data_IF_715484769215
#
_entry.id   IF_715484769215
#
_cell.length_a   1.000
_cell.length_b   1.000
_cell.length_c   1.000
_cell.angle_alpha   90.00
_cell.angle_beta   90.00
_cell.angle_gamma   90.00
#
_symmetry.space_group_name_H-M   'P 1'
#
loop_
_entity.id
_entity.type
_entity.pdbx_description
1 polymer ?
#
# COMPACT_ATOMS: atom_id res chain seq x y z
N UNK A 1 21.59 -9.25 -15.44
CA UNK A 1 21.13 -10.89 -15.40
C UNK A 1 21.07 -10.63 -13.74
N UNK A 2 22.14 -10.68 -13.03
CA UNK A 2 22.14 -10.69 -11.50
C UNK A 2 20.62 -9.89 -10.72
N UNK A 3 20.27 -9.03 -11.38
CA UNK A 3 19.05 -8.04 -10.91
C UNK A 3 18.12 -8.82 -10.90
N UNK A 4 17.59 -9.22 -12.19
CA UNK A 4 16.08 -10.32 -12.71
C UNK A 4 16.07 -11.35 -11.59
N UNK A 5 17.34 -11.79 -11.20
CA UNK A 5 17.29 -13.40 -10.27
C UNK A 5 17.44 -12.78 -9.37
N UNK A 6 17.76 -11.97 -8.45
CA UNK A 6 17.30 -11.72 -7.12
C UNK A 6 16.01 -10.91 -6.62
N UNK A 7 15.46 -9.68 -7.91
CA UNK A 7 14.40 -9.77 -7.86
C UNK A 7 13.15 -10.93 -7.91
N UNK A 8 13.52 -11.52 -8.66
CA UNK A 8 12.46 -13.04 -9.12
C UNK A 8 12.24 -13.72 -8.07
N UNK A 9 13.78 -13.97 -7.15
CA UNK A 9 13.48 -14.76 -6.18
C UNK A 9 13.05 -14.19 -4.76
N UNK A 10 13.56 -12.52 -4.79
CA UNK A 10 12.84 -12.21 -3.35
C UNK A 10 10.81 -12.03 -3.70
N UNK A 11 10.75 -12.03 -5.31
CA UNK A 11 9.28 -11.75 -5.10
C UNK A 11 8.43 -13.74 -4.98
N UNK A 12 9.09 -14.52 -5.07
CA UNK A 12 8.90 -16.05 -5.06
C UNK A 12 8.99 -16.27 -3.97
N UNK A 13 9.68 -16.13 -3.22
CA UNK A 13 9.64 -16.06 -1.61
C UNK A 13 8.96 -15.82 -0.95
N UNK A 14 8.67 -14.15 -1.35
CA UNK A 14 7.63 -13.21 -0.52
C UNK A 14 6.01 -13.79 -1.25
N UNK A 15 6.04 -14.03 -2.55
CA UNK A 15 4.23 -14.72 -2.49
C UNK A 15 4.31 -15.92 -1.88
N UNK A 16 5.64 -16.94 -1.87
CA UNK A 16 5.72 -17.90 -1.27
C UNK A 16 5.51 -18.00 0.39
N UNK A 17 5.96 -17.25 1.13
CA UNK A 17 5.09 -16.75 2.60
C UNK A 17 3.95 -16.38 2.58
N UNK A 18 3.54 -15.39 1.51
CA UNK A 18 2.11 -15.04 1.38
C UNK A 18 0.80 -16.05 1.35
N UNK A 19 1.30 -17.14 1.13
CA UNK A 19 0.19 -18.16 1.25
C UNK A 19 0.18 -18.78 2.66
N UNK A 20 0.93 -17.98 3.61
CA UNK A 20 0.69 -18.92 4.88
C UNK A 20 -0.12 -17.86 5.43
N UNK A 21 -1.27 -19.12 5.74
CA UNK A 21 -2.89 -18.00 6.63
C UNK A 21 -2.05 -18.30 7.99
N UNK A 22 -2.13 -17.50 9.73
CA UNK A 22 -1.94 -16.81 10.39
C UNK A 22 -3.52 -16.75 11.01
N UNK A 23 -4.17 -17.51 11.93
CA UNK A 23 -5.44 -17.54 12.09
C UNK A 23 -6.60 -17.00 11.13
N UNK A 24 -6.02 -17.64 10.12
CA UNK A 24 -7.37 -17.68 9.05
C UNK A 24 -6.75 -16.45 8.16
N UNK A 25 -5.75 -15.33 8.23
CA UNK A 25 -5.49 -14.52 7.59
C UNK A 25 -4.19 -14.71 6.97
N UNK A 26 -4.16 -14.15 5.12
CA UNK A 26 -2.94 -14.30 4.88
C UNK A 26 -2.29 -12.92 4.99
N UNK A 27 -1.17 -12.81 4.65
CA UNK A 27 -0.99 -11.08 4.34
C UNK A 27 -0.53 -10.61 2.97
N UNK A 28 -0.64 -11.80 1.62
CA UNK A 28 -0.96 -11.89 0.54
C UNK A 28 0.54 -11.20 -0.28
N UNK A 29 0.28 -10.80 -1.26
CA UNK A 29 2.00 -9.95 -1.73
C UNK A 29 2.56 -9.67 -0.41
N UNK A 30 1.78 -8.49 0.22
CA UNK A 30 2.40 -7.96 1.27
C UNK A 30 3.60 -7.89 1.88
N UNK A 31 3.69 -9.41 1.58
CA UNK A 31 5.27 -10.37 2.48
C UNK A 31 6.38 -10.33 1.34
N UNK A 32 5.76 -9.69 0.03
CA UNK A 32 7.17 -9.48 -0.85
C UNK A 32 7.70 -7.85 -0.27
N UNK A 33 7.08 -7.69 -0.40
CA UNK A 33 7.39 -5.59 0.53
C UNK A 33 8.26 -6.48 1.96
N UNK A 34 7.84 -7.14 2.43
CA UNK A 34 8.99 -7.77 4.02
C UNK A 34 10.01 -8.41 3.56
N UNK A 35 10.33 -8.92 2.56
CA UNK A 35 11.15 -10.21 1.91
C UNK A 35 12.32 -9.04 1.54
N UNK A 36 12.22 -8.26 0.77
CA UNK A 36 12.81 -6.57 0.32
C UNK A 36 13.58 -6.33 1.54
N UNK A 37 12.63 -5.98 2.61
CA UNK A 37 13.17 -5.45 3.58
C UNK A 37 14.46 -6.09 4.10
N UNK A 38 14.52 -7.33 4.07
CA UNK A 38 15.04 -8.65 4.78
C UNK A 38 15.99 -8.72 3.72
N UNK A 39 15.68 -8.48 2.39
CA UNK A 39 17.21 -9.05 1.76
C UNK A 39 18.32 -7.77 1.52
N UNK A 40 17.21 -6.68 1.84
CA UNK A 40 18.38 -5.21 1.90
C UNK A 40 19.07 -5.59 3.24
N UNK A 41 19.03 -5.67 4.38
CA UNK A 41 19.55 -6.00 5.42
C UNK A 41 20.46 -6.90 5.61
N UNK A 42 19.98 -8.19 4.75
CA UNK A 42 21.41 -9.20 4.70
C UNK A 42 22.91 -8.12 3.69
N UNK A 43 22.44 -7.42 3.23
CA UNK A 43 23.60 -6.58 1.78
C UNK A 43 23.26 -7.04 0.37
N UNK A 44 21.65 -7.54 -0.08
CA UNK A 44 21.77 -8.17 -1.18
C UNK A 44 21.70 -6.35 -2.03
N UNK A 45 22.53 -6.18 -2.46
CA UNK A 45 22.59 -5.28 -3.31
C UNK A 45 22.01 -5.54 -4.88
N UNK A 46 20.89 -4.43 -5.87
CA UNK A 46 21.19 -4.74 -6.62
C UNK A 46 21.45 -3.05 -7.32
N UNK A 47 21.96 -2.99 -8.93
CA UNK A 47 22.86 -2.28 -9.10
C UNK A 47 21.60 -0.69 -9.21
N UNK A 48 21.56 -0.11 -8.87
CA UNK A 48 21.17 1.13 -8.81
C UNK A 48 20.16 1.94 -10.17
N UNK A 49 20.55 1.58 -11.62
CA UNK A 49 19.73 1.92 -12.21
C UNK A 49 18.77 1.00 -13.12
N UNK A 50 19.12 -0.79 -12.69
CA UNK A 50 18.24 -1.49 -12.62
C UNK A 50 17.28 -1.36 -11.78
N UNK A 51 17.58 -1.02 -10.69
CA UNK A 51 16.46 -1.11 -9.45
C UNK A 51 15.30 -0.09 -9.85
N UNK A 52 15.95 0.88 -10.12
CA UNK A 52 15.02 2.49 -10.73
C UNK A 52 14.01 1.69 -12.33
N UNK A 53 14.75 1.06 -13.01
CA UNK A 53 13.79 0.60 -13.80
C UNK A 53 12.81 -0.44 -13.61
N UNK A 54 13.14 -1.23 -12.60
CA UNK A 54 12.05 -1.83 -12.21
C UNK A 54 11.07 -1.50 -11.61
N UNK A 55 11.12 -0.54 -10.82
CA UNK A 55 10.45 0.09 -9.31
C UNK A 55 9.38 1.17 -10.68
N UNK A 56 10.11 1.45 -11.39
CA UNK A 56 9.32 2.31 -12.58
C UNK A 56 8.65 1.95 -13.73
N UNK A 57 9.30 0.94 -13.88
CA UNK A 57 8.46 -0.27 -14.71
C UNK A 57 7.30 -0.82 -14.07
N UNK A 58 7.43 -1.63 -13.05
CA UNK A 58 5.93 -2.19 -12.37
C UNK A 58 5.30 -1.51 -12.04
N UNK A 59 5.34 -0.44 -11.22
CA UNK A 59 4.54 0.92 -11.13
C UNK A 59 3.62 1.68 -11.86
N UNK A 60 4.09 1.25 -13.34
CA UNK A 60 3.18 1.51 -14.61
C UNK A 60 2.38 0.05 -15.07
N UNK A 61 2.94 -0.90 -14.82
CA UNK A 61 2.54 -2.42 -15.34
C UNK A 61 1.37 -2.19 -13.90
N UNK A 62 1.51 -1.85 -13.00
CA UNK A 62 0.76 -2.19 -11.53
C UNK A 62 -0.65 -1.26 -12.17
N UNK A 63 -0.68 0.21 -12.21
CA UNK A 63 -1.58 0.90 -12.32
C UNK A 63 -2.42 0.83 -13.87
N UNK A 64 -1.69 0.30 -15.15
CA UNK A 64 -2.15 -0.42 -16.21
C UNK A 64 -3.36 -1.37 -16.01
N UNK A 65 -2.33 -2.63 -15.17
CA UNK A 65 -3.34 -3.77 -14.49
C UNK A 65 -4.61 -2.74 -13.72
N UNK A 66 -4.73 -2.42 -13.11
CA UNK A 66 -6.01 -1.63 -12.29
C UNK A 66 -6.90 -0.93 -13.30
N UNK A 67 -6.07 -0.13 -14.16
CA UNK A 67 -7.44 0.30 -15.34
C UNK A 67 -8.17 -0.74 -16.39
N UNK A 68 -7.31 -1.64 -16.44
CA UNK A 68 -7.92 -2.58 -16.95
C UNK A 68 -9.17 -3.42 -16.40
N UNK A 69 -9.08 -3.59 -14.84
CA UNK A 69 -9.93 -4.48 -14.22
C UNK A 69 -10.90 -3.10 -13.73
N UNK A 70 -10.69 -2.09 -13.41
CA UNK A 70 -11.58 -1.05 -12.90
C UNK A 70 -12.86 -0.28 -14.15
N UNK A 71 -11.78 -0.15 -15.25
CA UNK A 71 -12.58 0.32 -16.35
C UNK A 71 -14.24 0.01 -16.90
N UNK A 72 -14.04 -1.34 -16.94
CA UNK A 72 -15.16 -1.78 -17.36
C UNK A 72 -16.39 -1.47 -16.61
N UNK A 73 -16.00 -1.32 -15.14
CA UNK A 73 -17.17 -0.84 -14.17
C UNK A 73 -16.89 0.56 -13.97
N UNK A 74 -16.49 1.30 -14.20
CA UNK A 74 -16.13 2.37 -13.83
C UNK A 74 -17.35 3.20 -14.42
N UNK A 75 -17.64 3.72 -15.21
CA UNK A 75 -18.85 4.33 -15.39
C UNK A 75 -20.71 4.16 -14.85
N UNK A 76 -20.43 2.95 -15.06
CA UNK A 76 -21.75 2.31 -14.26
C UNK A 76 -22.09 2.02 -12.98
N UNK A 77 -20.92 2.34 -11.91
CA UNK A 77 -20.42 2.41 -10.54
C UNK A 77 -21.22 4.02 -10.54
N UNK A 78 -20.98 4.73 -10.88
CA UNK A 78 -21.41 6.45 -10.94
C UNK A 78 -22.55 6.19 -10.79
N UNK A 79 -23.38 5.78 -12.05
CA UNK A 79 -24.73 6.17 -12.01
C UNK A 79 -25.63 4.89 -10.80
N UNK A 80 -25.20 4.12 -10.16
CA UNK A 80 -26.02 3.66 -9.30
C UNK A 80 -25.78 3.78 -7.76
N UNK A 81 -25.36 5.09 -7.34
CA UNK A 81 -24.90 5.43 -5.82
C UNK A 81 -23.51 6.02 -5.63
N UNK A 82 -22.87 5.80 -6.49
CA UNK A 82 -21.22 5.33 -7.04
C UNK A 82 -20.82 7.12 -6.54
N UNK A 83 -21.55 8.14 -6.84
CA UNK A 83 -20.87 9.26 -6.21
C UNK A 83 -21.05 9.56 -4.39
N UNK A 84 -21.81 8.76 -3.82
CA UNK A 84 -21.90 8.94 -2.42
C UNK A 84 -20.64 8.23 -1.53
N UNK A 85 -20.46 6.95 -2.56
CA UNK A 85 -19.15 6.36 -2.52
C UNK A 85 -17.66 6.96 -2.38
N UNK A 86 -17.80 7.60 -4.06
CA UNK A 86 -16.14 8.42 -4.55
C UNK A 86 -16.43 10.04 -3.51
N UNK A 87 -17.69 10.27 -2.60
CA UNK A 87 -17.23 11.43 -1.87
C UNK A 87 -16.27 10.77 -0.32
N UNK A 88 -17.26 10.08 -0.02
CA UNK A 88 -16.57 9.51 1.37
C UNK A 88 -15.25 8.66 1.01
N UNK A 89 -14.65 8.06 0.10
CA UNK A 89 -13.36 7.86 -0.50
C UNK A 89 -12.37 9.08 -0.85
N UNK A 90 -12.93 10.40 -1.60
CA UNK A 90 -12.50 11.64 -1.32
C UNK A 90 -12.04 12.18 0.19
N UNK A 91 -13.08 12.26 0.78
CA UNK A 91 -13.09 12.49 2.01
C UNK A 91 -12.07 11.91 3.29
N UNK A 92 -12.25 10.51 2.76
CA UNK A 92 -11.05 9.75 3.88
C UNK A 92 -9.78 10.37 3.11
N UNK A 93 -9.35 10.16 1.90
CA UNK A 93 -8.06 10.81 1.10
C UNK A 93 -7.67 12.47 1.59
N UNK A 94 -8.59 12.91 2.04
CA UNK A 94 -8.29 14.84 1.94
C UNK A 94 -8.22 14.41 3.38
N UNK A 95 -8.70 14.29 4.61
CA UNK A 95 -8.20 13.72 5.64
C UNK A 95 -7.26 13.21 6.39
N UNK A 96 -6.91 11.66 5.39
CA UNK A 96 -5.50 11.37 5.55
C UNK A 96 -4.53 12.20 5.61
N UNK A 97 -4.47 12.83 4.11
CA UNK A 97 -3.78 13.91 3.71
C UNK A 97 -3.58 14.95 4.81
N UNK A 98 -4.76 15.98 5.38
CA UNK A 98 -4.14 16.61 6.39
C UNK A 98 -3.91 16.61 7.39
N UNK A 99 -4.34 14.88 8.42
CA UNK A 99 -3.67 14.47 9.33
C UNK A 99 -2.04 14.63 9.53
N UNK A 100 -1.65 13.88 8.14
CA UNK A 100 -0.25 13.98 7.31
C UNK A 100 0.53 14.95 7.79
N UNK A 101 -0.19 16.13 6.84
CA UNK A 101 0.84 17.40 7.06
C UNK A 101 0.66 18.20 8.40
N UNK A 102 -0.40 17.75 9.03
CA UNK A 102 -0.72 18.32 10.73
C UNK A 102 0.36 17.79 11.95
N UNK A 103 0.45 16.00 11.37
CA UNK A 103 1.20 15.39 12.13
C UNK A 103 2.60 15.86 11.79
N UNK A 104 3.26 16.18 10.41
CA UNK A 104 4.51 16.68 10.21
C UNK A 104 4.93 17.75 10.71
N UNK A 105 3.90 18.62 10.78
CA UNK A 105 3.90 20.01 11.37
C UNK A 105 4.10 20.03 13.37
N UNK A 106 3.26 19.28 13.48
CA UNK A 106 3.20 19.14 15.06
C UNK A 106 3.66 18.02 15.89
N UNK A 107 4.40 17.15 15.18
CA UNK A 107 5.40 16.38 15.58
C UNK A 107 6.95 16.60 15.37
N UNK A 108 7.07 17.30 14.77
CA UNK A 108 8.51 17.51 13.57
C UNK A 108 8.81 16.77 12.90
N UNK A 109 8.36 15.65 12.73
CA UNK A 109 8.67 14.82 11.72
C UNK A 109 8.61 15.47 10.32
N UNK A 110 10.10 14.56 9.68
CA UNK A 110 9.45 15.59 7.81
C UNK A 110 8.70 14.86 7.19
N UNK A 111 7.93 15.43 6.45
CA UNK A 111 7.05 15.22 5.40
C UNK A 111 7.22 14.10 4.87
N UNK A 112 8.58 13.85 4.46
CA UNK A 112 8.71 12.41 3.29
C UNK A 112 7.97 11.42 4.14
N UNK A 113 8.85 11.27 5.30
CA UNK A 113 7.81 10.00 6.35
C UNK A 113 6.92 9.87 6.94
N UNK A 114 6.46 10.95 7.17
CA UNK A 114 4.75 11.47 7.35
C UNK A 114 3.64 10.77 6.55
N UNK A 115 4.49 10.93 5.23
CA UNK A 115 3.93 10.30 3.56
C UNK A 115 3.83 9.29 3.54
N UNK A 116 5.53 8.09 4.05
CA UNK A 116 5.30 6.90 4.54
C UNK A 116 4.32 6.34 5.38
N UNK A 117 4.55 7.06 6.31
CA UNK A 117 3.65 6.25 7.50
C UNK A 117 1.87 6.44 7.43
N UNK A 118 1.73 6.93 6.72
CA UNK A 118 0.32 7.22 6.38
C UNK A 118 0.12 6.00 4.77
N UNK A 119 1.12 5.72 4.26
CA UNK A 119 0.97 4.78 2.92
C UNK A 119 1.15 3.27 3.61
N UNK A 120 2.12 3.32 4.93
CA UNK A 120 1.92 2.00 5.84
C UNK A 120 0.62 1.50 6.40
N UNK A 121 -0.16 2.92 7.27
CA UNK A 121 -0.99 2.66 8.18
C UNK A 121 -2.20 2.65 7.11
N UNK A 122 -2.08 2.71 5.75
CA UNK A 122 -3.33 2.65 4.90
C UNK A 122 -3.35 1.17 4.18
N UNK A 123 -1.88 0.54 4.34
CA UNK A 123 -1.55 -0.73 3.27
C UNK A 123 -1.45 -0.28 1.84
N UNK A 124 -1.17 0.96 1.71
CA UNK A 124 -0.72 1.61 0.44
C UNK A 124 0.41 1.55 0.10
N UNK A 125 0.89 0.62 -0.86
CA UNK A 125 2.58 0.76 -1.28
C UNK A 125 2.16 1.29 -2.64
N UNK A 126 1.56 1.13 -3.38
CA UNK A 126 1.85 2.00 -4.91
C UNK A 126 1.76 3.26 -4.48
N UNK A 127 1.11 3.93 -3.52
CA UNK A 127 1.04 5.28 -3.16
C UNK A 127 2.45 5.30 -2.71
N UNK A 128 3.16 5.13 -1.54
CA UNK A 128 4.83 4.95 -1.56
C UNK A 128 5.37 5.09 -2.64
N UNK A 129 5.50 4.11 -3.60
CA UNK A 129 6.33 4.13 -5.16
C UNK A 129 6.11 5.37 -5.86
N UNK A 130 4.93 5.66 -5.73
CA UNK A 130 4.49 7.39 -6.59
C UNK A 130 5.09 8.33 -5.38
N UNK A 131 5.58 8.26 -4.44
CA UNK A 131 6.11 9.52 -3.47
C UNK A 131 7.41 9.34 -3.70
N UNK A 132 8.07 8.10 -3.85
CA UNK A 132 9.63 8.02 -3.85
C UNK A 132 9.79 8.37 -5.16
N UNK A 133 9.10 7.95 -6.25
CA UNK A 133 9.45 8.70 -7.87
C UNK A 133 9.22 10.14 -7.51
N UNK A 134 8.30 10.73 -6.73
CA UNK A 134 8.23 12.49 -6.85
C UNK A 134 9.15 13.17 -6.18
N UNK A 135 9.94 12.43 -5.25
CA UNK A 135 10.80 13.12 -3.98
C UNK A 135 12.12 13.16 -5.10
N UNK A 136 12.70 11.52 -5.83
CA UNK A 136 13.53 11.95 -6.78
C UNK A 136 13.26 12.87 -8.01
N UNK A 137 12.21 12.86 -8.94
CA UNK A 137 12.21 13.79 -9.52
C UNK A 137 12.51 15.41 -8.98
N UNK A 138 12.43 15.39 -7.29
CA UNK A 138 12.43 16.80 -6.95
C UNK A 138 13.99 16.55 -6.32
N UNK A 139 14.63 15.74 -6.66
CA UNK A 139 16.41 15.87 -5.97
C UNK A 139 16.67 15.97 -4.50
N UNK A 140 15.12 15.03 -4.28
CA UNK A 140 15.44 14.51 -2.33
C UNK A 140 15.73 13.20 -2.21
N UNK A 141 15.93 13.02 -0.99
CA UNK A 141 16.05 11.68 -0.44
C UNK A 141 14.90 11.23 -0.89
N UNK A 142 14.91 9.38 -1.19
CA UNK A 142 13.82 8.91 -1.73
C UNK A 142 13.36 8.17 -0.43
N UNK A 143 14.63 7.48 0.17
CA UNK A 143 14.43 6.44 1.11
C UNK A 143 13.58 6.45 2.16
N UNK A 144 13.44 7.88 2.44
CA UNK A 144 12.58 7.54 4.10
C UNK A 144 11.58 7.66 3.74
N UNK A 145 10.74 7.36 3.20
CA UNK A 145 9.08 6.98 3.37
C UNK A 145 9.15 5.81 3.47
N UNK A 146 10.21 4.89 3.02
CA UNK A 146 10.08 3.33 3.12
C UNK A 146 10.45 2.92 4.48
N UNK A 147 11.05 3.74 5.05
CA UNK A 147 11.12 3.42 6.48
C UNK A 147 9.55 4.16 7.25
N UNK A 148 9.13 4.82 7.08
CA UNK A 148 7.83 5.40 7.82
C UNK A 148 7.26 4.31 7.16
N UNK A 149 6.78 4.14 6.32
CA UNK A 149 6.10 2.85 5.46
C UNK A 149 6.25 1.84 6.20
N UNK A 150 7.43 1.12 6.58
CA UNK A 150 7.78 -0.20 6.98
C UNK A 150 7.43 -0.11 8.28
N UNK A 151 7.27 0.72 9.30
CA UNK A 151 7.07 1.08 10.82
C UNK A 151 5.67 0.93 11.26
N UNK A 152 4.89 1.36 10.22
CA UNK A 152 3.68 1.96 10.49
C UNK A 152 2.38 0.68 9.66
N UNK A 153 3.05 0.12 8.60
CA UNK A 153 2.57 -0.78 7.81
C UNK A 153 2.04 -2.31 8.79
N UNK A 154 2.02 -2.46 9.83
CA UNK A 154 2.46 -3.70 10.38
C UNK A 154 0.68 -3.35 11.29
N UNK A 155 0.89 -2.03 11.36
CA UNK A 155 -0.53 -1.09 12.35
C UNK A 155 -1.52 -1.09 11.61
N UNK A 156 -1.32 -0.76 10.27
CA UNK A 156 -2.20 -0.63 9.47
C UNK A 156 -2.51 -2.35 8.93
N UNK A 157 -2.14 -3.10 8.46
CA UNK A 157 -2.52 -4.27 8.06
C UNK A 157 -3.68 -4.88 9.62
N UNK A 158 -3.55 -4.90 11.40
CA UNK A 158 -4.16 -4.69 12.26
C UNK A 158 -5.32 -4.28 12.16
N UNK A 159 -5.24 -2.95 12.07
CA UNK A 159 -6.16 -2.12 11.90
C UNK A 159 -7.35 -2.37 11.07
N UNK A 160 -7.24 -2.57 9.54
CA UNK A 160 -7.53 -3.40 8.75
C UNK A 160 -8.93 -4.69 8.98
N UNK A 161 -7.73 -5.38 9.54
CA UNK A 161 -8.26 -7.10 10.12
C UNK A 161 -8.96 -6.63 10.86
N UNK A 162 -9.10 -5.97 12.01
CA UNK A 162 -10.29 -5.36 13.40
C UNK A 162 -11.12 -4.35 12.97
N UNK A 163 -11.08 -3.53 11.99
CA UNK A 163 -11.98 -3.15 11.16
C UNK A 163 -13.47 -4.22 10.36
N UNK A 164 -12.90 -4.69 9.59
CA UNK A 164 -13.42 -5.82 8.53
C UNK A 164 -14.53 -6.41 9.70
N UNK A 165 -14.24 -7.51 10.84
CA UNK A 165 -15.18 -7.78 11.62
C UNK A 165 -16.15 -6.39 11.91
N UNK A 166 -15.50 -5.79 12.89
CA UNK A 166 -16.39 -4.95 13.83
C UNK A 166 -17.76 -3.80 13.02
N UNK A 167 -17.12 -3.89 11.36
CA UNK A 167 -17.86 -3.42 10.39
C UNK A 167 -18.99 -4.63 9.88
N UNK A 168 -18.73 -5.75 9.65
CA UNK A 168 -19.42 -6.79 9.46
C UNK A 168 -20.96 -6.91 10.52
N UNK A 169 -20.07 -7.11 11.40
CA UNK A 169 -20.91 -7.49 12.97
C UNK A 169 -22.02 -6.09 13.46
N UNK A 170 -21.28 -5.00 13.04
CA UNK A 170 -22.48 -3.45 13.26
C UNK A 170 -23.31 -3.65 12.13
N UNK A 171 -23.15 -3.17 10.82
CA UNK A 171 -23.36 -3.09 9.63
C UNK A 171 -24.68 -4.13 9.19
N UNK A 172 -23.98 -5.37 9.21
CA UNK A 172 -25.42 -6.12 9.25
C UNK A 172 -26.10 -7.05 10.37
N UNK A 173 -26.63 -6.08 10.93
CA UNK A 173 -27.86 -7.05 12.05
C UNK A 173 -28.54 -8.12 10.61
N UNK A 174 -29.17 -8.90 11.90
CA UNK A 174 -29.98 -9.84 11.33
C UNK A 174 -31.23 -9.82 10.34
N UNK A 175 -31.45 -8.63 9.53
CA UNK A 175 -32.84 -9.05 8.76
C UNK A 175 -33.12 -9.92 8.07
N UNK A 176 -32.71 -10.78 9.12
CA UNK A 176 -33.98 -12.34 8.54
C UNK A 176 -35.20 -12.26 9.38
N UNK A 177 -36.38 -11.70 8.87
CA UNK A 177 -37.56 -12.55 9.44
C UNK A 177 -38.05 -13.76 9.35
N UNK A 178 -37.41 -14.40 10.93
CA UNK A 178 -38.08 -15.47 10.96
C UNK A 178 -39.29 -15.74 10.73
N UNK A 179 -39.51 -16.52 9.14
CA UNK A 179 -40.88 -17.13 9.01
C UNK A 179 -40.86 -18.65 9.69
#
# INVERSE_FOLDING_TARGET
MQAVVVLSLISAIGLGLGKIHVCGISLGVTFVFFAGIIAGHFGLSIDPQMLNYAESFGLVIFVYALGLQVGPGFFSSFRKGGVQLNMLATGVVLIGTLLTVLGSYGLGVSLPDMVGILCGATTNTPALGAAQQTLKQMGLESSTPALGCAVAYPLGVVGVILAVPVSYTHLTLPTTPYV
#
